data_IF_155229544210
#
_entry.id   IF_155229544210
#
_cell.length_a   1.000
_cell.length_b   1.000
_cell.length_c   1.000
_cell.angle_alpha   90.00
_cell.angle_beta   90.00
_cell.angle_gamma   90.00
#
_symmetry.space_group_name_H-M   'P 1'
#
loop_
_entity.id
_entity.type
_entity.pdbx_description
1 polymer ?
#
# COMPACT_ATOMS: atom_id res chain seq x y z
N UNK A 1 0.48 -37.42 8.07
CA UNK A 1 0.73 -37.57 6.16
C UNK A 1 -0.97 -37.62 5.80
N UNK A 2 -1.06 -36.16 5.44
CA UNK A 2 -2.61 -36.02 4.91
C UNK A 2 -2.24 -36.44 3.33
N UNK A 3 -3.01 -37.16 2.55
CA UNK A 3 -2.47 -37.49 1.30
C UNK A 3 -2.79 -36.45 0.51
N UNK A 4 -2.12 -36.24 -0.66
CA UNK A 4 -1.87 -34.99 -1.38
C UNK A 4 -3.07 -34.87 -2.61
N UNK A 5 -4.17 -35.80 -2.92
CA UNK A 5 -5.47 -36.48 -3.24
C UNK A 5 -6.45 -35.18 -2.95
N UNK A 6 -6.79 -34.85 -1.51
CA UNK A 6 -8.32 -34.49 -1.20
C UNK A 6 -7.97 -32.77 -1.82
N UNK A 7 -7.16 -32.32 -2.27
CA UNK A 7 -6.59 -31.20 -2.67
C UNK A 7 -7.40 -31.01 -4.38
N UNK A 8 -7.06 -32.14 -4.87
CA UNK A 8 -7.07 -32.43 -6.11
C UNK A 8 -8.58 -32.52 -6.84
N UNK A 9 -9.42 -32.93 -5.89
CA UNK A 9 -10.92 -32.81 -6.31
C UNK A 9 -11.91 -31.68 -6.23
N UNK A 10 -10.95 -30.96 -5.76
CA UNK A 10 -11.29 -29.30 -5.47
C UNK A 10 -11.28 -28.55 -6.77
N UNK A 11 -11.16 -29.34 -7.85
CA UNK A 11 -10.89 -28.31 -9.05
C UNK A 11 -10.98 -29.28 -10.17
N UNK A 12 -12.16 -29.45 -10.71
CA UNK A 12 -12.63 -30.41 -11.62
C UNK A 12 -13.82 -29.70 -11.78
N UNK A 13 -14.47 -28.54 -13.03
CA UNK A 13 -15.52 -27.97 -13.14
C UNK A 13 -16.66 -28.59 -13.76
N UNK A 14 -16.52 -29.89 -14.18
CA UNK A 14 -17.58 -29.92 -15.13
C UNK A 14 -18.45 -31.35 -14.11
N UNK A 15 -18.86 -31.34 -12.77
CA UNK A 15 -19.89 -32.69 -12.30
C UNK A 15 -20.65 -31.75 -11.98
N UNK A 16 -22.23 -32.28 -12.28
CA UNK A 16 -23.58 -31.81 -11.52
C UNK A 16 -23.60 -31.42 -10.02
N UNK A 17 -22.51 -32.37 -9.40
CA UNK A 17 -22.42 -32.49 -7.85
C UNK A 17 -21.54 -31.08 -7.45
N UNK A 18 -20.76 -30.69 -8.27
CA UNK A 18 -19.61 -29.56 -7.87
C UNK A 18 -20.55 -28.05 -7.97
N UNK A 19 -21.51 -28.20 -8.85
CA UNK A 19 -22.51 -26.88 -8.65
C UNK A 19 -22.84 -26.96 -7.68
N UNK A 20 -23.71 -27.86 -7.49
CA UNK A 20 -24.72 -27.84 -6.08
C UNK A 20 -24.32 -27.40 -4.04
N UNK A 21 -22.62 -28.05 -4.75
CA UNK A 21 -21.59 -27.53 -3.30
C UNK A 21 -21.20 -25.76 -3.74
N UNK A 22 -20.75 -25.73 -4.18
CA UNK A 22 -20.87 -24.23 -4.52
C UNK A 22 -21.94 -22.91 -3.90
N UNK A 23 -23.02 -23.44 -4.54
CA UNK A 23 -24.09 -22.65 -3.74
C UNK A 23 -24.77 -23.19 -2.66
N UNK A 24 -24.68 -24.28 -2.20
CA UNK A 24 -24.48 -24.88 -0.46
C UNK A 24 -23.38 -23.23 0.20
N UNK A 25 -22.29 -23.60 -0.18
CA UNK A 25 -21.20 -22.83 0.17
C UNK A 25 -21.82 -20.95 0.57
N UNK A 26 -22.22 -20.77 -0.73
CA UNK A 26 -22.30 -19.04 -0.83
C UNK A 26 -23.78 -18.81 0.27
N UNK A 27 -24.90 -20.16 0.36
CA UNK A 27 -25.81 -19.88 0.89
C UNK A 27 -25.34 -19.91 2.13
N UNK A 28 -24.49 -20.98 2.80
CA UNK A 28 -23.55 -20.94 4.05
C UNK A 28 -23.05 -19.03 4.55
N UNK A 29 -22.33 -19.03 4.24
CA UNK A 29 -21.95 -17.68 4.08
C UNK A 29 -22.74 -16.71 3.80
N UNK A 30 -24.06 -16.37 3.16
CA UNK A 30 -24.84 -15.30 2.56
C UNK A 30 -25.73 -15.88 3.89
N UNK A 31 -25.97 -16.53 4.84
CA UNK A 31 -26.87 -16.79 5.91
C UNK A 31 -26.04 -16.38 7.27
N UNK A 32 -24.42 -15.74 7.29
CA UNK A 32 -24.15 -15.45 8.05
C UNK A 32 -23.91 -13.78 7.76
N UNK A 33 -24.62 -13.05 6.73
CA UNK A 33 -24.17 -11.66 6.30
C UNK A 33 -25.29 -11.38 6.91
N UNK A 34 -25.12 -9.92 6.72
CA UNK A 34 -26.07 -8.59 7.01
C UNK A 34 -27.58 -8.95 7.27
N UNK A 35 -27.76 -9.89 5.96
CA UNK A 35 -29.04 -10.07 5.28
C UNK A 35 -30.24 -10.83 5.78
N UNK A 36 -30.85 -10.73 7.16
CA UNK A 36 -31.39 -11.85 7.70
C UNK A 36 -32.79 -11.31 6.99
N UNK A 37 -33.61 -13.43 6.28
CA UNK A 37 -34.84 -13.05 6.57
C UNK A 37 -35.16 -12.76 4.71
N UNK A 38 -33.66 -12.79 3.91
CA UNK A 38 -34.01 -12.79 2.46
C UNK A 38 -34.02 -14.68 1.90
N UNK A 39 -34.16 -14.69 0.16
CA UNK A 39 -34.58 -15.83 0.00
C UNK A 39 -33.45 -16.67 -0.11
N UNK A 40 -32.79 -17.93 -0.66
CA UNK A 40 -31.79 -18.28 -0.82
C UNK A 40 -30.97 -17.74 -2.06
N UNK A 41 -31.59 -17.46 -2.71
CA UNK A 41 -31.11 -16.60 -4.05
C UNK A 41 -30.65 -15.60 -3.85
N UNK A 42 -31.49 -14.69 -3.18
CA UNK A 42 -30.51 -13.55 -2.72
C UNK A 42 -29.54 -13.40 -2.18
N UNK A 43 -29.29 -14.64 -0.98
CA UNK A 43 -28.05 -14.90 -0.23
C UNK A 43 -26.97 -14.69 -1.09
N UNK A 44 -27.32 -15.75 -1.96
CA UNK A 44 -26.18 -15.97 -2.41
C UNK A 44 -25.67 -15.45 -3.46
N UNK A 45 -26.39 -14.73 -4.06
CA UNK A 45 -26.10 -12.94 -5.05
C UNK A 45 -25.14 -11.80 -3.89
N UNK A 46 -25.71 -12.11 -2.87
CA UNK A 46 -25.22 -11.36 -1.79
C UNK A 46 -23.49 -11.75 -1.63
N UNK A 47 -23.62 -13.22 -1.41
CA UNK A 47 -22.46 -13.68 -1.08
C UNK A 47 -21.40 -13.52 -1.84
N UNK A 48 -21.93 -13.75 -3.64
CA UNK A 48 -20.87 -13.69 -4.79
C UNK A 48 -20.73 -12.11 -4.59
N UNK A 49 -21.26 -11.38 -4.63
CA UNK A 49 -20.84 -9.78 -4.19
C UNK A 49 -19.31 -9.29 -3.75
N UNK A 50 -19.81 -10.13 -2.25
CA UNK A 50 -19.12 -10.09 -0.65
C UNK A 50 -17.68 -10.26 -1.47
N UNK A 51 -17.72 -11.83 -1.74
CA UNK A 51 -16.71 -12.39 -2.43
C UNK A 51 -15.78 -11.86 -3.70
N UNK A 52 -16.67 -11.25 -4.44
CA UNK A 52 -16.17 -10.37 -5.62
C UNK A 52 -15.48 -8.80 -5.28
N UNK A 53 -16.22 -8.28 -4.20
CA UNK A 53 -15.98 -6.60 -4.49
C UNK A 53 -15.15 -6.67 -2.59
N UNK A 54 -15.74 -6.68 -2.05
CA UNK A 54 -14.89 -7.05 -0.34
C UNK A 54 -13.72 -7.83 0.24
N UNK A 55 -13.77 -9.11 -0.82
CA UNK A 55 -12.74 -10.03 -0.24
C UNK A 55 -11.66 -9.90 -1.19
N UNK A 56 -10.21 -9.38 -1.02
CA UNK A 56 -9.19 -9.08 -1.16
C UNK A 56 -9.12 -8.13 -2.46
N UNK A 57 -10.00 -6.89 -2.17
CA UNK A 57 -9.96 -5.83 -3.69
C UNK A 57 -8.38 -5.47 -4.24
N UNK A 58 -7.67 -5.54 -3.78
CA UNK A 58 -5.80 -5.39 -4.14
C UNK A 58 -5.83 -6.43 -5.35
N UNK A 59 -6.19 -7.63 -5.15
CA UNK A 59 -6.28 -8.49 -5.91
C UNK A 59 -6.93 -8.66 -7.08
N UNK A 60 -8.01 -7.72 -7.38
CA UNK A 60 -9.16 -7.42 -8.45
C UNK A 60 -10.37 -7.44 -7.90
N UNK A 61 -11.32 -7.17 -8.69
CA UNK A 61 -12.74 -6.74 -8.28
C UNK A 61 -13.82 -6.91 -9.47
N UNK A 62 -12.80 -7.54 -10.76
CA UNK A 62 -13.31 -7.61 -11.91
C UNK A 62 -14.28 -9.35 -11.83
N UNK A 63 -15.05 -9.58 -12.71
CA UNK A 63 -14.85 -10.83 -12.78
C UNK A 63 -13.87 -11.65 -13.50
N UNK A 64 -14.31 -12.95 -13.32
CA UNK A 64 -12.97 -14.08 -13.63
C UNK A 64 -11.38 -14.22 -12.53
N UNK A 65 -11.33 -12.99 -11.52
CA UNK A 65 -10.44 -12.78 -10.73
C UNK A 65 -10.60 -13.64 -9.95
N UNK A 66 -11.67 -14.51 -9.51
CA UNK A 66 -11.51 -15.60 -8.42
C UNK A 66 -10.49 -16.68 -7.95
N UNK A 67 -9.73 -17.18 -9.37
CA UNK A 67 -8.70 -18.03 -9.60
C UNK A 67 -7.35 -17.46 -8.86
N UNK A 68 -7.26 -16.05 -9.44
CA UNK A 68 -6.01 -15.21 -8.45
C UNK A 68 -6.56 -15.11 -7.19
N UNK A 69 -7.91 -14.64 -6.57
CA UNK A 69 -8.37 -14.39 -4.95
C UNK A 69 -7.98 -16.02 -4.38
N UNK A 70 -8.37 -16.89 -4.80
CA UNK A 70 -8.13 -18.36 -4.26
C UNK A 70 -6.93 -18.37 -4.23
N UNK A 71 -5.89 -18.58 -4.76
CA UNK A 71 -4.27 -18.66 -4.67
C UNK A 71 -3.85 -17.49 -3.72
N UNK A 72 -4.35 -16.27 -3.76
CA UNK A 72 -3.66 -15.40 -3.02
C UNK A 72 -4.41 -15.60 -1.03
N UNK A 73 -5.67 -16.01 -1.13
CA UNK A 73 -5.97 -17.09 0.05
C UNK A 73 -5.84 -17.83 0.70
N UNK A 74 -5.30 -19.06 -0.12
CA UNK A 74 -4.37 -20.15 -0.11
C UNK A 74 -2.96 -19.93 0.40
N UNK A 75 -2.07 -18.34 -0.04
CA UNK A 75 -0.67 -18.15 0.74
C UNK A 75 -0.97 -17.57 1.84
N UNK A 76 -2.35 -16.55 1.85
CA UNK A 76 -2.50 -16.04 3.58
C UNK A 76 -2.09 -17.34 4.45
N UNK A 77 -3.30 -18.31 4.11
CA UNK A 77 -3.66 -19.60 5.32
C UNK A 77 -2.00 -20.29 5.04
N UNK A 78 -1.30 -20.21 4.14
CA UNK A 78 -0.10 -21.37 4.15
C UNK A 78 0.91 -20.57 5.01
N UNK A 79 1.41 -19.30 5.03
CA UNK A 79 1.61 -18.19 5.76
C UNK A 79 1.16 -18.24 7.65
N UNK A 80 0.03 -18.49 7.77
CA UNK A 80 -0.90 -19.05 8.69
C UNK A 80 0.25 -19.91 9.65
N UNK A 81 -0.17 -21.40 8.65
CA UNK A 81 0.45 -22.37 9.01
C UNK A 81 1.51 -22.56 9.43
N UNK A 82 2.71 -21.80 8.32
CA UNK A 82 4.06 -21.71 8.69
C UNK A 82 4.50 -21.19 10.31
N UNK A 83 4.01 -19.78 10.46
CA UNK A 83 3.39 -19.04 12.40
C UNK A 83 3.39 -20.40 13.58
N UNK A 84 2.01 -21.19 13.13
CA UNK A 84 1.54 -22.10 13.85
C UNK A 84 2.53 -23.45 14.45
N UNK A 85 3.46 -23.70 13.18
CA UNK A 85 4.22 -24.46 12.89
C UNK A 85 5.49 -24.34 13.42
N UNK A 86 5.59 -22.87 13.50
CA UNK A 86 6.97 -22.62 14.15
C UNK A 86 8.14 -22.27 12.55
N UNK A 87 7.77 -22.57 11.42
CA UNK A 87 8.46 -22.29 10.87
C UNK A 87 8.84 -21.22 10.10
N UNK A 88 8.06 -20.15 10.69
CA UNK A 88 8.17 -18.65 10.31
C UNK A 88 7.83 -17.83 12.24
N UNK A 89 8.77 -16.79 12.24
CA UNK A 89 8.31 -15.79 13.10
C UNK A 89 7.26 -15.20 12.79
N UNK A 90 6.68 -14.50 14.20
CA UNK A 90 5.45 -13.89 13.60
C UNK A 90 6.03 -12.21 13.12
N UNK A 91 5.14 -11.79 12.47
CA UNK A 91 5.79 -10.17 11.76
C UNK A 91 5.27 -9.18 13.36
N UNK A 92 6.41 -8.47 13.03
CA UNK A 92 6.58 -7.20 13.92
C UNK A 92 6.20 -6.17 13.48
N UNK A 93 5.01 -5.78 14.13
CA UNK A 93 4.34 -4.30 14.21
C UNK A 93 4.63 -3.07 14.44
N UNK A 94 5.76 -3.38 14.81
CA UNK A 94 6.60 -1.90 14.69
C UNK A 94 7.97 -1.46 14.05
N UNK A 95 8.31 -2.84 13.18
CA UNK A 95 9.16 -2.80 12.17
C UNK A 95 8.50 -1.49 11.12
N UNK A 96 9.73 -0.61 10.84
CA UNK A 96 8.83 0.81 10.16
C UNK A 96 9.08 -0.03 8.49
N UNK A 97 9.34 -0.80 8.22
CA UNK A 97 8.93 -1.26 6.73
C UNK A 97 7.68 -1.88 6.67
N UNK A 98 6.66 -2.25 7.67
CA UNK A 98 5.40 -2.43 7.60
C UNK A 98 4.23 -1.05 8.02
N UNK A 99 5.23 0.28 7.75
CA UNK A 99 4.32 1.09 8.43
C UNK A 99 4.78 2.21 6.72
N UNK A 100 3.31 2.70 7.03
CA UNK A 100 3.54 3.76 5.62
C UNK A 100 3.30 5.13 6.31
N UNK A 101 3.82 6.36 5.39
CA UNK A 101 3.55 8.00 6.15
C UNK A 101 2.65 8.51 5.20
N UNK A 102 1.02 8.73 5.63
CA UNK A 102 0.67 9.85 4.80
C UNK A 102 0.78 11.17 4.82
N UNK A 103 1.49 11.73 3.68
CA UNK A 103 1.92 13.00 3.88
C UNK A 103 0.61 14.05 3.47
N UNK A 104 1.35 15.01 3.20
CA UNK A 104 -0.23 15.96 2.33
C UNK A 104 -1.11 15.60 1.14
N UNK A 105 -0.30 15.27 0.33
CA UNK A 105 -0.98 14.66 -1.14
C UNK A 105 -1.89 13.87 -0.32
N UNK A 106 -1.67 12.41 -0.42
CA UNK A 106 -2.86 11.19 0.26
C UNK A 106 -3.86 11.55 1.12
N UNK A 107 -3.11 12.68 2.33
CA UNK A 107 -4.29 13.22 2.61
C UNK A 107 -5.72 14.25 2.21
N UNK A 108 -5.45 14.79 1.14
CA UNK A 108 -5.52 16.13 0.93
C UNK A 108 -6.30 15.19 -0.57
N UNK A 109 -5.97 14.06 -1.02
CA UNK A 109 -6.64 13.63 -1.85
C UNK A 109 -7.68 13.00 -1.71
N UNK A 110 -7.45 12.32 -0.24
CA UNK A 110 -9.10 11.60 0.43
C UNK A 110 -9.74 12.39 0.58
N UNK A 111 -9.27 13.60 1.27
CA UNK A 111 -10.61 14.78 1.67
C UNK A 111 -11.15 15.40 0.82
N UNK A 112 -10.60 15.46 -0.70
CA UNK A 112 -11.05 16.05 -1.90
C UNK A 112 -11.65 14.99 -2.31
N UNK A 113 -11.67 13.96 -2.71
CA UNK A 113 -12.43 12.61 -3.15
C UNK A 113 -13.98 12.66 -2.22
N UNK A 114 -13.53 12.91 -1.04
CA UNK A 114 -15.22 12.39 0.05
C UNK A 114 -15.67 13.84 -0.56
N UNK A 115 -15.39 15.22 -0.43
CA UNK A 115 -16.06 16.46 -0.37
C UNK A 115 -16.36 16.54 -1.96
N UNK A 116 -15.91 15.68 -3.48
CA UNK A 116 -16.08 15.96 -4.66
C UNK A 116 -17.55 14.69 -4.84
N UNK A 117 -17.44 13.37 -3.92
CA UNK A 117 -18.56 12.69 -3.87
C UNK A 117 -19.42 12.89 -3.32
N UNK A 118 -19.41 13.97 -2.38
CA UNK A 118 -20.55 14.70 -1.88
C UNK A 118 -21.30 15.71 -2.79
N UNK A 119 -20.45 16.61 -3.37
CA UNK A 119 -20.80 16.99 -4.52
C UNK A 119 -21.60 16.72 -5.61
N UNK A 120 -21.26 15.20 -6.26
CA UNK A 120 -21.54 14.26 -7.27
C UNK A 120 -22.87 13.96 -6.82
N UNK A 121 -23.51 13.68 -5.58
CA UNK A 121 -24.44 13.21 -4.97
C UNK A 121 -25.48 14.49 -4.68
N UNK A 122 -24.97 15.69 -4.42
CA UNK A 122 -26.08 16.90 -4.34
C UNK A 122 -26.79 17.01 -5.93
N UNK A 123 -25.59 16.91 -6.33
CA UNK A 123 -26.07 17.35 -8.40
C UNK A 123 -27.03 16.48 -8.71
N UNK A 124 -26.88 14.94 -8.60
CA UNK A 124 -27.74 14.16 -8.71
C UNK A 124 -29.25 14.53 -8.37
N UNK A 125 -29.15 14.44 -7.19
CA UNK A 125 -30.52 14.94 -6.18
C UNK A 125 -31.34 15.95 -7.01
N UNK A 126 -30.50 17.04 -7.10
CA UNK A 126 -31.05 18.35 -8.15
C UNK A 126 -31.86 18.08 -8.82
N UNK A 127 -31.00 17.42 -10.09
CA UNK A 127 -31.75 16.76 -11.31
C UNK A 127 -32.79 15.88 -11.06
N UNK A 128 -32.76 14.85 -9.71
CA UNK A 128 -33.96 13.95 -9.65
C UNK A 128 -35.35 14.84 -9.88
N UNK A 129 -34.84 15.76 -8.74
CA UNK A 129 -35.55 16.68 -8.24
C UNK A 129 -36.34 17.67 -9.49
N UNK A 130 -35.55 18.10 -10.21
CA UNK A 130 -36.18 18.56 -11.64
C UNK A 130 -37.26 17.98 -12.24
N UNK A 131 -36.42 16.41 -12.59
CA UNK A 131 -36.82 16.19 -13.29
C UNK A 131 -38.56 15.20 -12.65
N UNK A 132 -38.33 15.05 -11.47
CA UNK A 132 -39.68 14.49 -11.15
C UNK A 132 -40.65 15.72 -11.09
N UNK A 133 -40.29 17.09 -10.89
CA UNK A 133 -41.34 18.04 -10.91
C UNK A 133 -41.52 18.71 -12.42
N UNK A 134 -41.05 18.00 -13.50
CA UNK A 134 -41.07 18.41 -14.97
C UNK A 134 -40.45 19.61 -14.84
N UNK A 135 -39.16 20.04 -14.14
CA UNK A 135 -38.54 21.42 -14.91
C UNK A 135 -37.50 21.34 -15.28
N UNK A 136 -36.97 22.25 -15.83
CA UNK A 136 -35.78 22.25 -16.84
C UNK A 136 -34.43 22.37 -16.07
N UNK A 137 -33.67 21.44 -16.38
CA UNK A 137 -32.20 21.70 -15.03
C UNK A 137 -31.49 22.73 -15.61
N UNK A 138 -31.20 23.35 -14.73
CA UNK A 138 -30.41 24.31 -14.59
C UNK A 138 -29.12 24.05 -13.42
N UNK A 139 -27.70 23.68 -14.69
CA UNK A 139 -26.73 23.26 -13.99
C UNK A 139 -25.90 24.01 -12.71
N UNK A 140 -25.79 25.83 -13.36
CA UNK A 140 -25.27 26.53 -12.45
C UNK A 140 -25.73 26.12 -10.57
N UNK A 141 -27.44 26.27 -10.52
CA UNK A 141 -27.87 26.00 -9.71
C UNK A 141 -27.42 24.68 -9.03
N UNK A 142 -27.16 23.87 -9.33
CA UNK A 142 -27.27 22.27 -9.20
C UNK A 142 -24.90 22.67 -8.62
N UNK A 143 -24.95 22.93 -8.89
CA UNK A 143 -23.15 22.98 -8.44
C UNK A 143 -22.67 23.75 -7.66
N UNK A 144 -23.01 23.42 -6.27
CA UNK A 144 -22.47 23.96 -5.17
C UNK A 144 -21.14 24.04 -4.97
N UNK A 145 -20.35 25.25 -5.41
CA UNK A 145 -18.83 25.09 -5.07
C UNK A 145 -18.61 24.86 -3.89
N UNK A 146 -18.82 25.91 -2.83
CA UNK A 146 -19.36 25.77 -1.41
C UNK A 146 -18.75 24.89 -0.42
N UNK A 147 -19.37 23.70 -1.18
CA UNK A 147 -18.83 21.90 -0.59
C UNK A 147 -17.50 21.65 -0.75
N UNK A 148 -17.34 21.91 -1.48
CA UNK A 148 -15.86 21.58 -1.87
C UNK A 148 -14.82 22.98 -0.88
N UNK A 149 -14.76 24.02 -1.03
CA UNK A 149 -13.82 25.13 -0.74
C UNK A 149 -14.36 25.06 1.08
N UNK A 150 -15.46 25.30 1.56
CA UNK A 150 -15.85 25.32 2.75
C UNK A 150 -15.29 23.91 3.47
N UNK A 151 -15.66 22.68 2.62
CA UNK A 151 -15.32 21.74 3.38
C UNK A 151 -13.51 21.43 3.79
N UNK A 152 -12.50 21.96 2.76
CA UNK A 152 -10.91 22.11 2.60
C UNK A 152 -10.78 22.64 3.84
N UNK A 153 -11.11 24.23 3.60
CA UNK A 153 -11.40 25.55 4.84
C UNK A 153 -11.06 24.86 6.18
N UNK A 154 -12.36 24.03 6.42
CA UNK A 154 -12.94 23.61 7.41
C UNK A 154 -12.08 22.63 8.45
N UNK A 155 -11.59 22.05 7.14
CA UNK A 155 -10.49 20.56 7.61
C UNK A 155 -9.22 21.02 8.06
N UNK A 156 -8.77 22.34 7.03
CA UNK A 156 -7.11 22.70 7.07
C UNK A 156 -7.32 23.49 8.75
N UNK A 157 -8.22 24.15 9.04
CA UNK A 157 -8.03 25.19 9.60
C UNK A 157 -8.74 24.62 11.43
N UNK A 158 -9.16 24.02 11.51
CA UNK A 158 -9.77 22.62 12.57
C UNK A 158 -8.85 21.40 12.59
N UNK A 159 -9.05 20.96 11.85
CA UNK A 159 -7.45 20.36 12.21
C UNK A 159 -8.23 18.87 11.99
N UNK A 160 -9.43 18.86 11.98
CA UNK A 160 -10.22 17.49 11.97
C UNK A 160 -10.58 16.42 10.41
N UNK A 161 -9.87 15.98 10.04
CA UNK A 161 -10.22 15.22 8.47
C UNK A 161 -11.14 14.24 8.95
N UNK A 162 -12.21 14.57 8.36
CA UNK A 162 -13.48 13.38 7.99
C UNK A 162 -14.83 14.80 7.68
N UNK A 163 -15.99 13.67 7.95
CA UNK A 163 -16.64 14.32 7.74
C UNK A 163 -17.26 14.51 9.83
N UNK A 164 -17.30 15.93 9.86
CA UNK A 164 -18.02 16.34 10.93
C UNK A 164 -19.15 15.28 11.75
N UNK A 165 -18.50 14.96 13.00
CA UNK A 165 -19.83 14.21 13.32
C UNK A 165 -19.90 12.83 13.22
N UNK A 166 -18.76 12.38 12.54
CA UNK A 166 -19.21 10.93 11.93
C UNK A 166 -17.65 9.89 12.58
N UNK A 167 -18.28 8.46 13.08
CA UNK A 167 -16.99 7.41 13.68
C UNK A 167 -16.00 7.46 12.44
N UNK A 168 -14.85 7.62 13.21
CA UNK A 168 -13.69 7.89 12.26
C UNK A 168 -12.92 9.12 11.83
N UNK A 169 -13.38 10.59 12.01
CA UNK A 169 -12.93 11.74 12.17
C UNK A 169 -11.30 11.42 13.09
N UNK A 170 -10.35 11.75 12.31
CA UNK A 170 -9.06 12.06 12.37
C UNK A 170 -8.46 13.64 12.97
N UNK A 171 -8.65 13.59 14.35
CA UNK A 171 -8.43 14.78 14.84
C UNK A 171 -6.60 15.11 14.88
N UNK A 172 -6.33 16.68 15.24
CA UNK A 172 -4.85 17.21 14.92
C UNK A 172 -4.18 16.74 14.12
N UNK A 173 -4.66 16.80 12.42
CA UNK A 173 -4.04 16.59 11.49
C UNK A 173 -3.42 17.76 10.81
N UNK A 174 -3.96 18.69 10.90
CA UNK A 174 -3.64 20.01 10.73
C UNK A 174 -3.13 20.98 12.33
N UNK A 175 -2.03 21.77 12.33
CA UNK A 175 -1.44 21.95 13.66
C UNK A 175 -1.08 23.52 12.91
N UNK A 176 -1.22 24.17 13.86
CA UNK A 176 -0.75 26.21 13.88
C UNK A 176 0.59 25.76 13.40
N UNK A 177 1.29 25.77 12.30
CA UNK A 177 3.23 26.21 12.10
C UNK A 177 3.88 26.91 13.73
N UNK A 178 4.59 26.39 14.24
CA UNK A 178 5.26 26.90 15.21
C UNK A 178 6.23 27.73 14.50
N UNK A 179 6.13 29.03 14.91
CA UNK A 179 7.47 30.30 14.44
C UNK A 179 8.19 31.22 15.16
N UNK A 180 8.27 30.07 16.49
CA UNK A 180 8.95 30.91 17.48
C UNK A 180 10.49 30.30 17.50
N UNK A 181 11.05 29.74 16.73
CA UNK A 181 12.60 29.82 15.98
C UNK A 181 12.59 29.79 14.58
N UNK A 182 13.23 29.65 13.96
CA UNK A 182 13.96 29.06 12.99
C UNK A 182 14.30 27.53 12.58
N UNK A 183 14.51 27.27 13.36
CA UNK A 183 14.35 25.60 13.97
C UNK A 183 13.10 25.09 14.12
N UNK A 184 12.20 25.92 15.18
CA UNK A 184 11.16 24.79 15.45
C UNK A 184 10.62 25.00 14.23
N UNK A 185 10.58 26.10 13.77
CA UNK A 185 9.76 25.87 12.39
C UNK A 185 10.58 24.46 11.30
N UNK A 186 11.40 24.64 10.99
CA UNK A 186 11.75 23.28 10.20
C UNK A 186 11.81 22.08 10.98
N UNK A 187 11.61 22.03 12.18
CA UNK A 187 11.25 20.77 13.17
C UNK A 187 10.12 20.12 12.88
N UNK A 188 8.72 21.16 13.40
CA UNK A 188 7.68 21.08 13.23
C UNK A 188 7.39 20.85 11.55
N UNK A 189 7.34 21.39 10.19
CA UNK A 189 7.71 20.59 8.98
C UNK A 189 7.97 19.30 8.44
N UNK A 190 8.94 18.75 9.62
CA UNK A 190 9.46 17.66 9.43
C UNK A 190 8.90 16.18 10.54
N UNK A 191 7.96 16.76 11.18
CA UNK A 191 7.25 16.15 12.56
C UNK A 191 6.41 14.82 11.86
N UNK A 192 6.52 14.08 13.14
CA UNK A 192 5.54 12.65 12.00
C UNK A 192 4.87 12.32 13.64
N UNK A 193 3.39 12.16 12.79
CA UNK A 193 2.84 11.40 14.31
C UNK A 193 2.19 10.20 13.91
N UNK A 194 2.32 9.00 15.50
CA UNK A 194 1.91 7.88 15.45
C UNK A 194 0.45 7.91 15.86
N UNK A 195 -0.78 7.39 14.90
CA UNK A 195 -2.16 7.54 15.19
C UNK A 195 -2.38 6.36 16.39
N UNK A 196 -1.81 6.48 17.51
CA UNK A 196 -2.30 5.90 18.88
C UNK A 196 -2.37 6.48 19.93
N UNK A 197 -3.95 6.49 20.65
CA UNK A 197 -4.63 7.12 21.61
C UNK A 197 -3.07 7.68 23.07
N UNK A 198 -2.98 8.68 23.07
CA UNK A 198 -1.84 8.90 24.16
C UNK A 198 -2.24 8.64 25.63
N UNK A 199 -3.15 8.35 25.96
CA UNK A 199 -3.82 7.44 27.20
C UNK A 199 -3.18 6.12 27.41
N UNK A 200 -3.30 5.38 26.15
CA UNK A 200 -2.37 4.48 26.35
C UNK A 200 -1.11 4.17 27.03
N UNK A 201 -1.09 3.01 27.41
CA UNK A 201 0.43 2.43 28.93
C UNK A 201 1.51 1.58 27.66
N UNK A 202 0.72 1.30 26.71
CA UNK A 202 1.87 0.32 25.62
C UNK A 202 3.01 1.11 25.34
N UNK A 203 3.98 0.53 25.91
CA UNK A 203 5.40 1.03 25.71
C UNK A 203 5.72 0.54 24.62
N UNK A 204 5.62 -0.63 24.00
CA UNK A 204 6.11 -1.25 22.59
C UNK A 204 6.67 -0.21 21.52
N UNK A 205 5.67 0.80 20.85
CA UNK A 205 5.25 1.60 20.01
C UNK A 205 6.38 2.88 20.59
N UNK A 206 6.21 3.24 21.54
CA UNK A 206 7.02 4.40 22.11
C UNK A 206 8.39 4.20 21.86
N UNK A 207 8.89 2.64 22.21
CA UNK A 207 10.45 2.50 21.85
C UNK A 207 10.96 2.87 20.72
N UNK A 208 12.13 3.33 20.73
CA UNK A 208 12.99 3.27 19.52
C UNK A 208 13.14 2.06 19.22
N UNK A 209 12.76 1.90 17.83
CA UNK A 209 12.77 0.42 17.35
C UNK A 209 14.29 0.46 15.86
N UNK A 210 15.26 -0.49 16.50
CA UNK A 210 15.98 -0.99 15.37
C UNK A 210 16.17 -0.26 13.79
N UNK A 211 14.76 -0.64 13.16
CA UNK A 211 14.55 -0.42 11.87
C UNK A 211 14.44 1.30 11.29
N UNK A 212 14.50 2.20 12.45
CA UNK A 212 14.49 3.37 12.52
C UNK A 212 15.90 4.31 12.04
N UNK A 213 16.70 3.42 12.08
CA UNK A 213 18.05 3.62 11.92
C UNK A 213 17.96 4.43 10.31
N UNK A 214 18.65 6.16 10.89
CA UNK A 214 19.13 6.93 9.60
C UNK A 214 17.35 7.32 8.90
N UNK A 215 16.26 6.44 9.19
CA UNK A 215 15.01 7.48 8.72
C UNK A 215 14.55 8.05 9.77
N UNK A 216 14.03 7.66 11.10
CA UNK A 216 13.88 8.83 12.12
C UNK A 216 15.38 9.23 12.88
N UNK A 217 14.69 10.74 13.44
CA UNK A 217 15.92 10.93 14.96
C UNK A 217 15.80 9.90 15.82
N UNK A 218 16.64 9.56 16.27
CA UNK A 218 16.54 8.47 17.79
C UNK A 218 16.45 9.34 18.92
N UNK A 219 16.85 11.00 18.67
CA UNK A 219 16.69 11.83 20.29
C UNK A 219 15.23 12.72 20.60
N UNK A 220 14.91 13.21 19.64
CA UNK A 220 14.20 14.28 19.09
C UNK A 220 12.60 13.85 18.67
N UNK A 221 12.27 13.70 20.38
CA UNK A 221 10.92 13.51 20.38
C UNK A 221 10.16 14.30 21.89
N UNK A 222 9.13 14.75 21.49
CA UNK A 222 8.32 15.90 22.82
C UNK A 222 8.30 15.25 24.40
N UNK A 223 8.49 15.65 25.28
CA UNK A 223 8.38 15.04 26.83
C UNK A 223 6.99 14.72 26.83
N UNK A 224 6.50 13.76 28.32
CA UNK A 224 5.42 13.66 28.42
C UNK A 224 4.73 12.99 27.44
N UNK A 225 3.31 12.86 27.90
CA UNK A 225 2.65 11.84 27.25
C UNK A 225 2.60 10.97 25.32
N UNK A 226 3.39 12.19 25.16
CA UNK A 226 3.67 12.48 23.45
C UNK A 226 4.78 11.38 23.05
N UNK A 227 5.85 11.09 24.17
CA UNK A 227 6.88 10.38 24.43
C UNK A 227 7.06 9.46 23.51
N UNK A 228 7.77 9.33 22.04
CA UNK A 228 7.89 8.09 21.55
C UNK A 228 6.89 7.80 20.24
N UNK A 229 5.48 8.65 20.62
CA UNK A 229 4.56 8.80 19.62
C UNK A 229 4.48 9.83 18.41
N UNK A 230 5.16 11.18 19.15
CA UNK A 230 5.22 11.98 18.01
C UNK A 230 7.21 11.90 17.62
N UNK A 231 7.32 12.03 16.01
CA UNK A 231 8.81 11.68 16.09
C UNK A 231 9.29 12.37 14.71
N UNK A 232 10.50 12.71 14.86
CA UNK A 232 11.13 13.66 13.65
C UNK A 232 11.93 12.43 12.61
N UNK A 233 11.63 13.36 11.85
CA UNK A 233 12.36 12.68 10.46
C UNK A 233 14.01 12.71 10.65
N UNK A 234 15.16 11.87 10.06
CA UNK A 234 16.24 12.44 10.07
C UNK A 234 17.05 12.80 8.84
N UNK A 235 17.98 13.48 9.18
CA UNK A 235 18.25 14.71 7.70
C UNK A 235 18.09 14.14 6.32
N UNK A 236 18.83 13.06 5.83
CA UNK A 236 18.66 12.56 4.37
C UNK A 236 17.61 11.61 4.46
N UNK A 237 16.55 11.67 5.09
CA UNK A 237 15.20 10.49 4.54
C UNK A 237 14.34 11.22 3.92
N UNK A 238 14.09 10.46 2.84
CA UNK A 238 13.09 11.04 1.50
C UNK A 238 11.93 10.05 1.57
N UNK A 239 10.97 10.62 1.26
CA UNK A 239 9.79 9.56 1.46
C UNK A 239 9.14 9.81 -0.07
N UNK A 240 8.66 8.32 -0.28
CA UNK A 240 8.43 7.79 -1.44
C UNK A 240 7.19 8.14 -1.92
N UNK A 241 6.88 9.34 -3.34
CA UNK A 241 5.72 10.14 -3.74
C UNK A 241 4.64 8.64 -4.16
N UNK A 242 5.15 7.80 -4.78
CA UNK A 242 5.05 6.75 -5.74
C UNK A 242 5.26 6.51 -7.05
N UNK A 243 4.51 5.59 -7.54
CA UNK A 243 4.76 5.94 -9.26
C UNK A 243 3.83 4.49 -9.54
N UNK A 244 3.02 4.67 -11.01
CA UNK A 244 2.46 3.73 -11.39
C UNK A 244 3.06 2.22 -11.87
N UNK A 245 2.45 1.27 -11.34
CA UNK A 245 2.99 -0.26 -11.35
C UNK A 245 3.17 -0.48 -12.71
N UNK A 246 2.15 -0.15 -13.61
CA UNK A 246 2.18 -0.29 -15.01
C UNK A 246 3.39 -0.81 -15.42
N UNK A 247 4.44 -0.17 -16.20
CA UNK A 247 5.78 -0.61 -16.37
C UNK A 247 6.36 -1.53 -15.93
N UNK A 248 6.05 -2.10 -14.66
CA UNK A 248 6.66 -2.81 -14.12
C UNK A 248 6.02 -4.26 -14.04
N UNK A 249 4.75 -4.05 -13.98
CA UNK A 249 3.53 -5.14 -14.75
C UNK A 249 4.44 -6.11 -16.08
N UNK A 250 4.41 -4.84 -17.23
CA UNK A 250 4.78 -5.20 -18.08
C UNK A 250 6.59 -5.80 -18.54
N UNK A 251 7.44 -4.81 -17.85
CA UNK A 251 8.66 -5.71 -17.63
C UNK A 251 8.14 -7.49 -17.40
N UNK A 252 7.72 -7.39 -16.27
CA UNK A 252 7.77 -8.73 -15.38
C UNK A 252 7.01 -9.59 -16.42
N UNK A 253 6.30 -9.56 -17.34
CA UNK A 253 5.49 -9.98 -18.27
C UNK A 253 6.62 -10.64 -19.30
N UNK A 254 7.50 -9.59 -19.74
CA UNK A 254 8.42 -9.77 -20.86
C UNK A 254 9.47 -10.62 -20.37
N UNK A 255 9.91 -10.71 -18.78
CA UNK A 255 10.92 -10.91 -18.46
C UNK A 255 10.72 -12.74 -17.80
N UNK A 256 9.34 -12.84 -18.20
CA UNK A 256 9.20 -14.44 -18.17
C UNK A 256 8.24 -14.85 -16.84
N UNK A 257 7.95 -13.96 -16.14
CA UNK A 257 7.00 -13.88 -14.76
C UNK A 257 5.67 -14.69 -15.35
N UNK A 258 5.42 -16.19 -14.98
CA UNK A 258 4.36 -16.79 -15.02
C UNK A 258 3.07 -16.94 -14.34
N UNK A 259 1.87 -16.39 -15.10
CA UNK A 259 0.68 -16.28 -14.70
C UNK A 259 -0.07 -17.51 -13.95
N UNK A 260 -0.83 -17.36 -13.51
CA UNK A 260 -1.32 -18.69 -12.49
C UNK A 260 -2.17 -19.38 -13.00
N UNK A 261 -2.69 -18.76 -14.39
CA UNK A 261 -4.08 -19.71 -15.33
C UNK A 261 -2.47 -20.25 -16.19
N UNK A 262 -1.08 -20.38 -16.55
CA UNK A 262 -0.44 -21.08 -17.03
C UNK A 262 0.49 -21.79 -16.49
N UNK A 263 0.09 -22.35 -14.48
CA UNK A 263 1.15 -23.16 -13.86
C UNK A 263 1.03 -23.73 -13.83
N UNK A 264 0.86 -25.68 -13.36
CA UNK A 264 0.92 -26.19 -12.59
C UNK A 264 0.93 -26.10 -10.61
N UNK A 265 0.41 -25.83 -9.90
CA UNK A 265 0.95 -26.07 -8.56
C UNK A 265 2.21 -26.58 -7.95
N UNK A 266 2.04 -27.60 -8.53
CA UNK A 266 3.28 -28.53 -8.13
C UNK A 266 4.62 -27.78 -8.33
N UNK A 267 4.99 -26.67 -9.49
CA UNK A 267 5.84 -26.01 -9.55
C UNK A 267 6.14 -24.57 -8.68
N UNK A 268 4.95 -24.75 -7.89
CA UNK A 268 5.38 -23.19 -7.08
C UNK A 268 6.40 -23.38 -6.12
N UNK A 269 6.41 -24.42 -5.28
CA UNK A 269 7.46 -24.86 -4.19
C UNK A 269 8.82 -24.56 -4.63
N UNK A 270 9.59 -24.93 -6.02
CA UNK A 270 10.67 -24.51 -6.18
C UNK A 270 10.94 -23.09 -6.66
N UNK A 271 9.57 -22.55 -7.29
CA UNK A 271 9.88 -21.30 -7.65
C UNK A 271 9.77 -20.51 -6.81
N UNK A 272 10.36 -18.80 -7.29
CA UNK A 272 10.02 -17.66 -6.46
C UNK A 272 8.77 -17.00 -6.73
N UNK A 273 7.89 -16.61 -5.60
CA UNK A 273 6.86 -15.82 -5.83
C UNK A 273 7.13 -14.46 -5.94
N UNK A 274 6.45 -13.91 -6.82
CA UNK A 274 6.85 -12.32 -7.24
C UNK A 274 5.64 -11.67 -6.93
N UNK A 275 5.62 -10.39 -6.03
CA UNK A 275 4.67 -9.55 -5.71
C UNK A 275 5.38 -8.32 -6.13
N UNK A 276 3.96 -7.62 -6.45
CA UNK A 276 4.04 -6.12 -6.54
C UNK A 276 3.26 -5.42 -5.73
N UNK A 277 3.37 -4.37 -4.69
CA UNK A 277 2.39 -3.60 -4.13
C UNK A 277 2.00 -4.89 -3.08
N UNK A 278 1.83 -5.85 -2.62
CA UNK A 278 1.24 -6.75 -1.88
C UNK A 278 0.70 -7.86 -3.24
N UNK A 279 0.26 -7.65 -3.90
CA UNK A 279 -0.59 -8.31 -5.29
C UNK A 279 0.57 -9.31 -5.21
N UNK A 280 0.37 -10.87 -5.33
CA UNK A 280 0.95 -12.01 -6.05
C UNK A 280 0.34 -11.77 -7.66
N UNK A 281 1.33 -11.30 -7.93
CA UNK A 281 1.46 -11.56 -9.87
C UNK A 281 1.98 -12.76 -10.42
N UNK A 282 2.90 -13.58 -10.10
CA UNK A 282 3.15 -14.83 -10.71
C UNK A 282 4.02 -15.71 -10.05
N UNK A 283 4.92 -15.96 -10.97
CA UNK A 283 6.04 -16.95 -10.00
C UNK A 283 7.16 -16.81 -11.19
N UNK A 284 8.79 -17.00 -10.78
CA UNK A 284 10.19 -16.94 -11.84
C UNK A 284 10.99 -17.85 -11.48
N UNK A 285 11.66 -18.50 -12.16
CA UNK A 285 12.60 -19.67 -12.06
C UNK A 285 13.47 -18.79 -11.29
N UNK A 286 14.40 -18.15 -12.18
CA UNK A 286 15.46 -17.22 -11.30
C UNK A 286 15.24 -15.77 -10.93
N UNK A 287 14.82 -15.65 -9.56
CA UNK A 287 14.91 -14.61 -9.20
C UNK A 287 16.28 -13.42 -9.45
N UNK A 288 17.13 -14.37 -9.19
CA UNK A 288 19.04 -13.90 -9.40
C UNK A 288 18.86 -12.60 -10.61
N UNK A 289 18.79 -13.13 -11.72
CA UNK A 289 18.37 -12.30 -12.80
C UNK A 289 17.29 -11.29 -12.37
N UNK A 290 16.21 -11.44 -12.60
CA UNK A 290 15.04 -10.44 -12.30
C UNK A 290 15.68 -9.65 -11.40
N UNK A 291 16.00 -9.78 -10.43
CA UNK A 291 16.96 -8.61 -9.26
C UNK A 291 17.59 -7.79 -9.38
N UNK A 292 18.90 -8.32 -10.31
CA UNK A 292 19.82 -7.74 -10.90
C UNK A 292 19.19 -6.82 -12.23
N UNK A 293 18.92 -7.30 -13.09
CA UNK A 293 18.21 -6.70 -13.78
C UNK A 293 17.62 -5.06 -13.42
N UNK A 294 16.06 -5.50 -12.63
CA UNK A 294 15.61 -4.22 -12.21
C UNK A 294 16.57 -3.35 -11.34
N UNK A 295 17.53 -3.79 -10.63
CA UNK A 295 18.62 -2.97 -10.01
C UNK A 295 19.58 -1.82 -10.77
N UNK A 296 19.49 -2.74 -11.62
CA UNK A 296 20.15 -2.19 -12.89
C UNK A 296 19.78 -1.06 -13.78
N UNK A 297 18.23 -1.28 -13.91
CA UNK A 297 17.44 -0.16 -14.74
C UNK A 297 17.03 0.66 -14.05
N UNK A 298 17.10 0.82 -12.43
CA UNK A 298 16.45 1.62 -11.73
C UNK A 298 17.75 2.49 -11.11
N UNK A 299 19.14 1.97 -11.35
CA UNK A 299 20.35 2.81 -11.47
C UNK A 299 20.66 3.71 -12.71
N UNK A 300 20.33 3.09 -13.63
CA UNK A 300 19.86 4.40 -15.09
C UNK A 300 18.74 5.18 -15.38
N UNK A 301 18.04 4.83 -14.14
CA UNK A 301 16.69 5.94 -14.09
C UNK A 301 15.63 5.66 -15.63
N UNK A 302 15.55 4.33 -15.91
CA UNK A 302 14.79 3.41 -17.07
C UNK A 302 13.37 3.39 -16.10
N UNK A 303 13.52 3.16 -15.15
CA UNK A 303 12.62 2.63 -13.67
C UNK A 303 12.95 3.97 -12.81
N UNK A 304 11.80 4.09 -12.08
CA UNK A 304 11.70 5.25 -10.99
C UNK A 304 12.85 4.48 -10.02
N UNK A 305 13.27 5.75 -9.96
CA UNK A 305 14.20 5.47 -8.67
C UNK A 305 13.63 5.56 -7.01
N UNK A 306 12.07 5.71 -7.08
CA UNK A 306 11.01 5.37 -5.44
C UNK A 306 11.31 3.72 -5.79
N UNK A 307 10.92 3.20 -6.97
CA UNK A 307 10.65 1.66 -6.95
C UNK A 307 11.98 0.39 -5.97
N UNK A 308 10.97 0.04 -4.81
CA UNK A 308 11.64 -0.60 -3.75
C UNK A 308 11.59 -2.01 -4.33
N UNK A 309 13.14 -2.81 -4.24
CA UNK A 309 12.86 -4.34 -4.57
C UNK A 309 13.70 -4.64 -3.38
N UNK A 310 12.78 -5.67 -2.83
CA UNK A 310 13.37 -6.73 -1.82
C UNK A 310 12.83 -7.78 -2.20
N UNK A 311 14.54 -8.61 -1.79
CA UNK A 311 14.29 -10.63 -2.29
C UNK A 311 14.18 -11.23 -0.45
N UNK A 312 13.58 -12.11 -0.16
CA UNK A 312 13.50 -13.08 1.03
C UNK A 312 13.72 -14.89 0.12
N UNK A 313 15.16 -14.48 0.29
CA UNK A 313 15.76 -15.78 -0.18
C UNK A 313 14.81 -16.89 0.49
N UNK A 314 14.88 -16.68 1.65
CA UNK A 314 14.48 -17.94 2.87
C UNK A 314 12.73 -18.63 2.21
N UNK A 315 12.02 -17.00 2.28
CA UNK A 315 10.61 -17.22 2.27
C UNK A 315 10.38 -17.47 0.47
N UNK A 316 11.72 -17.68 -0.44
CA UNK A 316 11.47 -17.50 -2.06
C UNK A 316 10.38 -16.30 -2.27
N UNK A 317 10.61 -15.11 -1.94
CA UNK A 317 10.22 -14.31 -2.20
C UNK A 317 10.74 -13.23 -3.06
N UNK A 318 10.57 -12.20 -4.13
CA UNK A 318 10.84 -11.39 -4.73
C UNK A 318 9.15 -10.51 -4.59
N UNK A 319 9.73 -9.31 -3.61
CA UNK A 319 8.45 -8.14 -3.98
C UNK A 319 9.25 -6.87 -3.89
N UNK A 320 8.47 -6.16 -5.35
CA UNK A 320 8.52 -5.19 -5.67
C UNK A 320 7.57 -4.09 -4.93
N UNK A 321 8.18 -2.93 -4.50
CA UNK A 321 6.96 -1.84 -4.19
C UNK A 321 7.04 -0.40 -5.25
N UNK A 322 5.85 -0.62 -5.57
CA UNK A 322 6.20 1.44 -6.29
C UNK A 322 5.16 2.29 -5.21
N UNK A 323 4.49 1.88 -4.01
CA UNK A 323 3.30 2.89 -3.36
C UNK A 323 4.19 3.92 -2.52
N UNK A 324 3.50 5.01 -2.41
CA UNK A 324 3.91 6.00 -1.72
C UNK A 324 4.09 5.56 -0.21
N UNK A 325 4.78 6.49 0.56
CA UNK A 325 4.62 6.98 1.88
C UNK A 325 5.68 5.73 2.58
N UNK A 326 6.75 5.32 1.45
CA UNK A 326 7.80 4.63 2.03
C UNK A 326 8.98 5.54 2.83
N UNK A 327 9.55 4.99 3.64
CA UNK A 327 11.22 6.10 4.53
C UNK A 327 11.77 5.31 3.04
N UNK A 328 13.04 6.08 3.03
CA UNK A 328 13.65 6.19 2.19
C UNK A 328 15.04 6.88 2.36
N UNK A 329 16.22 6.19 2.42
CA UNK A 329 17.87 7.01 2.38
C UNK A 329 18.83 7.02 1.14
N UNK A 330 19.41 7.88 0.78
CA UNK A 330 20.33 7.29 -0.38
C UNK A 330 21.75 7.12 0.46
N UNK A 331 22.48 5.77 -0.37
CA UNK A 331 23.29 4.66 -0.14
C UNK A 331 24.72 5.03 -0.85
N UNK A 332 25.37 5.16 -0.79
CA UNK A 332 26.70 4.77 -1.74
C UNK A 332 26.58 3.23 -2.51
N UNK A 333 27.05 2.85 -2.95
CA UNK A 333 26.90 1.80 -3.97
C UNK A 333 28.57 1.02 -3.39
N UNK A 334 28.81 -0.15 -3.80
CA UNK A 334 29.89 -0.81 -3.17
C UNK A 334 29.60 -2.12 -4.12
N UNK A 335 30.23 -1.90 -5.15
CA UNK A 335 30.78 -3.08 -5.98
C UNK A 335 32.07 -4.21 -6.03
N UNK A 336 32.07 -5.15 -5.68
CA UNK A 336 33.72 -6.07 -5.55
C UNK A 336 34.55 -5.57 -4.47
N UNK A 337 33.89 -4.83 -3.19
CA UNK A 337 34.67 -4.61 -2.43
C UNK A 337 35.15 -3.12 -2.23
N UNK A 338 34.53 -2.55 -3.59
CA UNK A 338 35.17 -1.16 -3.88
C UNK A 338 34.32 -0.55 -3.90
N UNK A 339 34.19 1.35 -3.53
CA UNK A 339 33.20 2.09 -3.45
C UNK A 339 33.01 2.52 -5.10
N UNK A 340 31.86 2.31 -5.52
CA UNK A 340 31.56 3.35 -7.30
C UNK A 340 31.82 4.47 -6.98
N UNK A 341 31.79 6.01 -6.15
CA UNK A 341 32.09 6.88 -6.10
C UNK A 341 33.67 6.78 -5.79
N UNK A 342 34.43 7.56 -6.87
CA UNK A 342 35.92 8.17 -7.01
C UNK A 342 35.82 9.36 -6.51
N UNK A 343 37.15 9.92 -6.37
CA UNK A 343 37.95 11.39 -6.38
C UNK A 343 37.57 12.42 -7.05
N UNK A 344 37.19 11.42 -8.21
CA UNK A 344 37.12 12.62 -9.51
C UNK A 344 35.39 13.27 -9.41
N UNK A 345 34.76 12.19 -8.77
CA UNK A 345 33.55 12.73 -8.93
C UNK A 345 33.48 13.56 -7.69
N UNK A 346 33.57 13.33 -6.51
CA UNK A 346 33.84 14.38 -5.47
C UNK A 346 34.23 15.82 -5.86
N UNK A 347 35.56 16.23 -6.92
CA UNK A 347 35.85 16.63 -7.54
C UNK A 347 34.98 17.33 -8.27
N UNK A 348 34.43 17.22 -9.59
CA UNK A 348 33.44 17.67 -9.95
C UNK A 348 32.40 18.45 -9.43
N UNK A 349 31.81 17.32 -8.57
CA UNK A 349 30.76 17.88 -7.38
C UNK A 349 31.50 19.47 -6.40
N UNK A 350 32.85 19.75 -6.30
CA UNK A 350 32.94 20.69 -5.88
C UNK A 350 32.92 22.12 -6.83
N UNK A 351 33.58 21.30 -8.18
CA UNK A 351 33.17 22.39 -9.44
C UNK A 351 32.25 22.20 -9.53
N UNK A 352 30.94 22.60 -9.37
CA UNK A 352 29.58 22.32 -9.91
C UNK A 352 29.38 22.55 -11.22
N UNK A 353 30.07 20.88 -11.82
CA UNK A 353 29.95 20.83 -12.70
C UNK A 353 28.40 20.74 -13.73
N UNK A 354 27.46 20.85 -13.84
CA UNK A 354 25.89 20.87 -13.82
C UNK A 354 25.47 19.51 -14.63
N UNK A 355 26.73 18.74 -15.44
CA UNK A 355 26.27 17.20 -16.39
C UNK A 355 25.94 16.63 -15.24
N UNK A 356 26.61 16.05 -13.91
CA UNK A 356 26.74 15.62 -13.04
C UNK A 356 25.09 15.14 -12.57
N UNK A 357 23.99 15.80 -12.42
CA UNK A 357 23.10 16.01 -11.61
C UNK A 357 22.29 14.09 -12.09
N UNK A 358 22.60 13.51 -13.30
CA UNK A 358 22.43 12.30 -13.97
C UNK A 358 23.24 11.41 -13.92
N UNK A 359 24.74 11.39 -13.77
CA UNK A 359 25.33 10.68 -13.50
C UNK A 359 25.08 10.10 -11.49
N UNK A 360 25.50 11.31 -10.65
CA UNK A 360 24.76 10.91 -9.34
C UNK A 360 23.82 9.85 -9.07
N UNK A 361 22.78 9.67 -9.83
CA UNK A 361 21.58 8.62 -9.84
C UNK A 361 22.16 7.39 -9.64
N UNK A 362 23.38 7.42 -10.87
CA UNK A 362 23.81 5.73 -11.21
C UNK A 362 24.69 5.38 -9.88
N UNK A 363 25.32 6.29 -9.08
CA UNK A 363 26.57 5.71 -7.86
C UNK A 363 25.15 5.90 -6.49
N UNK A 364 24.40 5.90 -6.32
CA UNK A 364 23.31 6.45 -5.21
C UNK A 364 22.44 4.77 -5.21
N UNK A 365 22.26 4.43 -4.54
CA UNK A 365 20.92 3.13 -4.00
C UNK A 365 20.22 4.16 -3.26
N UNK A 366 18.92 3.80 -3.49
CA UNK A 366 18.01 3.59 -2.17
C UNK A 366 17.84 2.83 -1.72
N UNK A 367 17.64 2.83 0.01
CA UNK A 367 17.44 1.63 0.73
C UNK A 367 16.17 1.81 1.48
N UNK A 368 15.30 0.89 1.82
CA UNK A 368 13.60 0.77 2.49
C UNK A 368 13.82 0.65 3.81
#
# INVERSE_FOLDING_TARGET
MLDPILIYEFILPNSIHFYSMVEVALDYIGKRGATVGVTKEKRIKYAKEILQKEMLPHVGVEEYCETKKAYYFGYIIHRLLLCALGRRAEDDRDHYGNKRLDLAGPLLGGLFRMLFRKLTRDIRGYVQKCVDNGKDVNLQFAIKAKTITSGLKYSLATGNWGQANAAGTRAGVSQVLNRLTYASTLCHLRRLNSPIGREGKLAKPRQLHNSQWGMMCPVETPEGQACGLVKNLALMVYITVGSAAYPILEFLEEWGTKNFEEISPAVIPQATKIFVNGCWMGIHRDPDMLERTLRMLRRRVDVNTEVGVVRDIRLKELRIYTDYGRCSRPLFIVDKQRLLIKKKDIHALKQRVSQWEKAFYSELTISY
#
